data_IF_101710318485
#
_entry.id   IF_101710318485
#
_cell.length_a   1.000
_cell.length_b   1.000
_cell.length_c   1.000
_cell.angle_alpha   90.00
_cell.angle_beta   90.00
_cell.angle_gamma   90.00
#
_symmetry.space_group_name_H-M   'P 1'
#
loop_
_entity.id
_entity.type
_entity.pdbx_description
1 polymer ?
#
# COMPACT_ATOMS: atom_id res chain seq x y z
N UNK A 1 -10.73 9.50 34.66
CA UNK A 1 -9.91 9.60 33.89
C UNK A 1 -9.66 8.88 32.39
N UNK A 2 -9.02 9.78 31.97
CA UNK A 2 -9.11 9.74 30.14
C UNK A 2 -8.32 8.36 29.97
N UNK A 3 -8.69 7.36 29.71
CA UNK A 3 -7.74 6.42 29.15
C UNK A 3 -7.50 7.22 27.58
N UNK A 4 -5.60 6.80 28.01
CA UNK A 4 -4.76 7.35 26.52
C UNK A 4 -5.16 6.63 25.47
N UNK A 5 -5.54 6.89 24.46
CA UNK A 5 -5.69 5.74 23.44
C UNK A 5 -3.98 5.67 22.47
N UNK A 6 -3.50 4.62 23.12
CA UNK A 6 -2.08 4.43 22.22
C UNK A 6 -2.12 3.80 20.98
N UNK A 7 -2.33 4.97 20.04
CA UNK A 7 -2.23 4.32 19.00
C UNK A 7 -0.91 3.32 19.19
N UNK A 8 -1.40 1.62 18.36
CA UNK A 8 -0.30 0.92 18.13
C UNK A 8 0.99 1.14 16.88
N UNK A 9 0.83 2.71 16.79
CA UNK A 9 1.86 2.38 15.52
C UNK A 9 3.42 2.20 16.23
N UNK A 10 3.90 0.97 14.95
CA UNK A 10 5.33 0.57 14.99
C UNK A 10 5.65 1.20 14.52
N UNK A 11 6.72 1.95 14.92
CA UNK A 11 7.87 2.08 13.91
C UNK A 11 9.35 1.96 13.99
N UNK A 12 9.40 1.26 12.57
CA UNK A 12 10.79 -0.15 12.62
C UNK A 12 12.02 0.94 12.72
N UNK A 13 12.67 0.64 12.99
CA UNK A 13 14.37 1.16 13.20
C UNK A 13 14.46 0.88 11.67
N UNK A 14 15.17 1.76 10.65
CA UNK A 14 15.72 1.66 9.56
C UNK A 14 17.20 0.38 9.42
N UNK A 15 16.94 -0.75 8.74
CA UNK A 15 17.57 -1.68 9.16
C UNK A 15 18.41 -1.89 7.54
N UNK A 16 18.96 -2.86 6.92
CA UNK A 16 19.72 -3.19 6.13
C UNK A 16 18.32 -3.92 5.51
N UNK A 17 17.79 -3.98 4.05
CA UNK A 17 16.82 -4.62 2.84
C UNK A 17 16.87 -5.55 2.93
N UNK A 18 16.44 -6.71 3.63
CA UNK A 18 15.61 -7.85 3.49
C UNK A 18 14.92 -8.50 3.12
N UNK A 19 15.19 -9.67 2.40
CA UNK A 19 14.19 -10.36 2.30
C UNK A 19 13.61 -11.64 3.41
N UNK A 20 12.31 -12.09 3.20
CA UNK A 20 11.72 -13.51 3.65
C UNK A 20 12.62 -14.53 3.09
N UNK A 21 12.80 -14.40 2.03
CA UNK A 21 13.76 -15.60 1.47
C UNK A 21 14.22 -15.28 0.16
N UNK A 22 13.97 -16.04 -0.95
CA UNK A 22 14.59 -15.07 -2.47
C UNK A 22 14.04 -13.67 -2.33
N UNK A 23 14.93 -12.91 -3.02
CA UNK A 23 14.84 -11.50 -2.97
C UNK A 23 14.24 -11.74 -4.94
N UNK A 24 13.43 -10.33 -5.23
CA UNK A 24 13.35 -10.56 -6.78
C UNK A 24 14.51 -10.73 -7.63
N UNK A 25 14.18 -11.72 -8.45
CA UNK A 25 15.66 -12.20 -9.83
C UNK A 25 15.67 -10.39 -10.13
N UNK A 26 17.21 -10.01 -10.28
CA UNK A 26 17.30 -9.14 -10.70
C UNK A 26 17.56 -7.86 -10.59
N UNK A 27 17.08 -8.01 -9.06
CA UNK A 27 16.72 -6.55 -8.61
C UNK A 27 17.79 -6.46 -7.42
N UNK A 28 18.68 -5.51 -7.70
CA UNK A 28 19.67 -5.43 -6.53
C UNK A 28 18.95 -4.09 -5.23
N UNK A 29 19.21 -4.90 -3.63
CA UNK A 29 18.19 -4.15 -2.91
C UNK A 29 18.41 -2.99 -2.85
N UNK A 30 19.40 -2.77 -2.80
CA UNK A 30 20.16 -1.17 -2.68
C UNK A 30 19.82 0.12 -3.50
N UNK A 31 19.79 -0.42 -4.68
CA UNK A 31 18.56 0.20 -5.63
C UNK A 31 17.35 0.57 -5.60
N UNK A 32 16.77 0.11 -4.76
CA UNK A 32 15.58 0.27 -4.09
C UNK A 32 15.40 1.32 -3.79
N UNK A 33 14.51 2.88 -4.15
CA UNK A 33 14.16 3.97 -3.47
C UNK A 33 12.92 4.27 -3.03
N UNK A 34 12.54 5.16 -2.30
CA UNK A 34 10.95 5.57 -1.79
C UNK A 34 10.52 4.68 -0.69
N UNK A 35 9.38 4.58 -0.37
CA UNK A 35 8.90 3.69 0.23
C UNK A 35 7.47 3.46 -0.14
N UNK A 36 7.39 1.95 0.21
CA UNK A 36 6.20 1.16 0.02
C UNK A 36 5.21 1.37 1.53
N UNK A 37 4.19 1.69 0.70
CA UNK A 37 3.14 2.02 1.81
C UNK A 37 1.90 0.52 1.72
N UNK A 38 1.89 0.00 2.51
CA UNK A 38 0.49 -1.70 2.55
C UNK A 38 -0.38 -1.00 3.60
N UNK A 39 -1.62 -0.58 2.78
CA UNK A 39 -2.96 -0.70 3.61
C UNK A 39 -3.57 -1.94 3.35
N UNK A 40 -3.49 -2.55 4.60
CA UNK A 40 -4.64 -4.28 4.53
C UNK A 40 -6.09 -3.54 5.81
N UNK A 41 -6.94 -4.79 5.45
CA UNK A 41 -7.96 -4.83 6.29
C UNK A 41 -9.19 -5.73 5.67
N UNK A 42 -9.86 -5.92 7.15
CA UNK A 42 -11.16 -6.96 6.02
C UNK A 42 -11.77 -5.85 5.31
N UNK A 43 -12.64 -6.75 4.50
CA UNK A 43 -13.77 -5.99 3.87
C UNK A 43 -14.51 -5.05 4.47
N UNK A 44 -15.36 -3.59 3.75
CA UNK A 44 -15.76 -2.77 5.25
C UNK A 44 -14.80 -2.07 5.52
N UNK A 45 -13.43 -2.29 6.32
CA UNK A 45 -12.42 -1.37 7.07
C UNK A 45 -12.18 -0.36 6.51
N UNK A 46 -12.55 0.45 5.44
CA UNK A 46 -12.73 1.61 4.96
C UNK A 46 -11.20 1.72 4.21
N UNK A 47 -10.52 0.31 3.93
CA UNK A 47 -9.01 0.77 2.45
C UNK A 47 -8.88 1.82 1.90
N UNK A 48 -10.24 1.68 0.73
CA UNK A 48 -10.43 2.79 0.14
C UNK A 48 -10.64 4.45 0.23
N UNK A 49 -11.19 4.40 1.35
CA UNK A 49 -11.00 5.86 2.23
C UNK A 49 -9.96 6.36 3.29
N UNK A 50 -9.18 5.24 3.36
CA UNK A 50 -7.65 5.85 3.86
C UNK A 50 -6.81 5.59 2.60
N UNK A 51 -6.80 5.25 1.77
CA UNK A 51 -6.11 5.54 0.45
C UNK A 51 -6.18 6.88 -0.23
N UNK A 52 -7.46 7.30 -0.50
CA UNK A 52 -8.25 8.61 -0.63
C UNK A 52 -7.54 9.71 0.41
N UNK A 53 -7.61 9.24 1.54
CA UNK A 53 -7.38 10.35 2.30
C UNK A 53 -5.31 10.47 2.23
N UNK A 54 -4.80 9.85 1.69
CA UNK A 54 -3.59 9.45 1.68
C UNK A 54 -3.18 10.41 0.53
N UNK A 55 -3.80 10.21 -0.15
CA UNK A 55 -3.56 10.71 -1.57
C UNK A 55 -3.64 11.72 -1.51
N UNK A 56 -5.03 12.99 -0.90
CA UNK A 56 -4.95 14.11 -0.59
C UNK A 56 -4.16 14.53 0.07
N UNK A 57 -3.78 13.99 0.92
CA UNK A 57 -2.36 14.46 1.95
C UNK A 57 -1.38 14.72 1.15
N UNK A 58 -0.88 13.17 0.15
CA UNK A 58 0.44 13.64 -0.69
C UNK A 58 0.42 14.79 -1.29
N UNK A 59 -0.65 14.91 -2.15
CA UNK A 59 -0.81 15.78 -3.21
C UNK A 59 -0.47 17.15 -2.48
N UNK A 60 -1.52 17.73 -1.31
CA UNK A 60 -1.38 18.59 -0.55
C UNK A 60 -0.15 19.18 -0.27
N UNK A 61 0.59 17.97 0.20
CA UNK A 61 1.87 18.49 0.73
C UNK A 61 3.14 18.25 -0.94
N UNK A 62 2.74 18.23 -1.59
CA UNK A 62 2.96 18.70 -3.38
C UNK A 62 3.79 17.97 -3.69
N UNK A 63 3.14 16.39 -3.66
CA UNK A 63 3.78 15.20 -4.38
C UNK A 63 2.84 15.15 -5.18
N UNK A 64 3.17 14.63 -6.16
CA UNK A 64 2.12 14.25 -7.51
C UNK A 64 1.92 12.56 -7.39
N UNK A 65 0.32 12.68 -7.73
CA UNK A 65 0.17 10.93 -7.51
C UNK A 65 -0.47 10.61 -8.58
N UNK A 66 -0.27 9.34 -8.59
CA UNK A 66 -1.31 8.43 -9.34
C UNK A 66 -1.46 7.46 -9.14
N UNK A 67 -3.41 7.03 -9.31
CA UNK A 67 -4.34 6.12 -8.46
C UNK A 67 -3.95 5.29 -10.04
N UNK A 68 -3.82 4.14 -10.13
CA UNK A 68 -4.09 2.64 -10.75
C UNK A 68 -4.85 1.64 -9.94
N UNK A 69 -5.82 1.39 -10.62
CA UNK A 69 -7.06 0.48 -10.27
C UNK A 69 -6.94 -0.61 -10.85
N UNK A 70 -6.77 -2.02 -10.77
CA UNK A 70 -6.67 -3.23 -11.34
C UNK A 70 -7.91 -3.41 -11.92
N UNK A 71 -9.53 -3.17 -10.97
CA UNK A 71 -10.87 -3.34 -11.64
C UNK A 71 -11.00 -2.39 -12.88
N UNK A 72 -9.91 -1.32 -13.37
CA UNK A 72 -10.03 0.23 -14.10
C UNK A 72 -9.19 -0.64 -15.50
N UNK A 73 -8.28 -1.45 -14.99
CA UNK A 73 -7.23 -2.05 -16.04
C UNK A 73 -8.24 -2.74 -17.21
N UNK A 74 -8.54 -1.98 -18.07
CA UNK A 74 -8.99 -2.47 -19.78
C UNK A 74 -8.70 -3.81 -20.23
N UNK A 75 -6.67 -4.59 -19.60
CA UNK A 75 -6.02 -6.11 -19.62
C UNK A 75 -6.61 -6.75 -18.22
N UNK A 76 -6.88 -6.47 -17.33
CA UNK A 76 -7.26 -7.40 -16.37
C UNK A 76 -8.35 -7.69 -15.21
N UNK A 77 -9.65 -6.12 -15.59
CA UNK A 77 -10.90 -5.84 -15.55
C UNK A 77 -11.41 -7.36 -15.29
N UNK A 78 -11.42 -7.96 -16.64
CA UNK A 78 -12.61 -9.17 -17.39
C UNK A 78 -11.64 -10.45 -16.56
N UNK A 79 -10.56 -10.36 -16.14
CA UNK A 79 -10.07 -12.12 -15.94
C UNK A 79 -9.97 -11.99 -14.35
N UNK A 80 -10.24 -10.70 -13.61
CA UNK A 80 -10.72 -10.33 -12.25
C UNK A 80 -12.17 -10.69 -11.80
N UNK A 81 -13.41 -10.35 -12.76
CA UNK A 81 -14.85 -10.45 -12.30
C UNK A 81 -14.66 -12.04 -12.81
N UNK A 82 -13.92 -12.45 -13.64
CA UNK A 82 -14.60 -13.83 -13.81
C UNK A 82 -13.69 -14.57 -12.24
N UNK A 83 -12.97 -14.48 -12.40
CA UNK A 83 -12.18 -14.85 -10.99
C UNK A 83 -12.89 -14.91 -9.77
N UNK A 84 -13.80 -13.82 -9.37
CA UNK A 84 -14.76 -13.25 -8.28
C UNK A 84 -16.09 -14.07 -8.79
N UNK A 85 -16.45 -14.38 -10.02
CA UNK A 85 -17.43 -15.71 -10.19
C UNK A 85 -17.48 -16.83 -9.97
N UNK A 86 -16.17 -17.44 -9.49
CA UNK A 86 -15.91 -19.10 -9.79
C UNK A 86 -15.90 -19.50 -10.98
#
# INVERSE_FOLDING_TARGET
MKKKNYNQIVIPQPGPRRFYGHGIPGVPPDELVGKLIVVEGADGSGRSTQIARLVDWLETSGHATVQVGLKRSTLVSEELERAQNG
#
